data_IF_401302497366
#
_entry.id   IF_401302497366
#
_cell.length_a   1.000
_cell.length_b   1.000
_cell.length_c   1.000
_cell.angle_alpha   90.00
_cell.angle_beta   90.00
_cell.angle_gamma   90.00
#
_symmetry.space_group_name_H-M   'P 1'
#
loop_
_entity.id
_entity.type
_entity.pdbx_description
1 polymer ?
#
# COMPACT_ATOMS: atom_id res chain seq x y z
N UNK A 1 -0.39 6.61 12.44
CA UNK A 1 -0.47 5.86 13.21
C UNK A 1 -0.33 4.43 13.14
N UNK A 2 0.15 3.59 13.97
CA UNK A 2 0.66 2.03 13.73
C UNK A 2 -0.35 1.27 12.92
N UNK A 3 -0.21 1.11 11.60
CA UNK A 3 -1.21 0.30 10.92
C UNK A 3 -0.72 -1.18 11.66
N UNK A 4 -1.36 -1.91 12.39
CA UNK A 4 -0.77 -3.73 12.53
C UNK A 4 -1.76 -4.20 11.55
N UNK A 5 -1.55 -4.98 10.56
CA UNK A 5 -2.18 -5.47 9.94
C UNK A 5 -2.36 -7.19 10.08
N UNK A 6 -4.00 -7.62 9.80
CA UNK A 6 -4.10 -8.97 10.18
C UNK A 6 -3.90 -9.74 8.65
N UNK A 7 -4.25 -11.29 9.15
CA UNK A 7 -3.72 -11.95 7.88
C UNK A 7 -5.22 -11.53 6.87
N UNK A 8 -6.24 -11.54 7.76
CA UNK A 8 -7.58 -11.78 7.35
C UNK A 8 -7.54 -10.30 6.22
N UNK A 9 -6.84 -9.24 6.49
CA UNK A 9 -6.59 -7.86 5.68
C UNK A 9 -6.17 -8.04 4.58
N UNK A 10 -4.53 -8.76 4.30
CA UNK A 10 -4.00 -8.85 3.23
C UNK A 10 -4.90 -9.99 2.30
N UNK A 11 -5.75 -10.88 2.65
CA UNK A 11 -6.52 -12.34 2.12
C UNK A 11 -7.81 -11.04 1.43
N UNK A 12 -8.55 -9.89 2.23
CA UNK A 12 -9.38 -9.44 2.01
C UNK A 12 -8.55 -8.57 0.67
N UNK A 13 -7.85 -7.42 0.94
CA UNK A 13 -7.02 -6.79 -0.17
C UNK A 13 -7.06 -8.23 -1.40
N UNK A 14 -6.41 -8.87 -1.42
CA UNK A 14 -6.11 -9.42 -2.18
C UNK A 14 -7.20 -10.46 -3.40
N UNK A 15 -8.10 -10.72 -2.68
CA UNK A 15 -9.25 -10.84 -3.30
C UNK A 15 -10.17 -9.53 -4.27
N UNK A 16 -10.03 -8.73 -3.27
CA UNK A 16 -10.65 -7.33 -4.44
C UNK A 16 -9.50 -7.07 -5.66
N UNK A 17 -8.39 -7.20 -5.31
CA UNK A 17 -7.26 -7.14 -6.61
C UNK A 17 -7.51 -8.65 -7.55
N UNK A 18 -8.17 -9.52 -6.94
CA UNK A 18 -8.15 -10.70 -7.65
C UNK A 18 -6.88 -11.44 -8.08
N UNK A 19 -6.13 -11.64 -6.61
CA UNK A 19 -4.92 -11.99 -6.99
C UNK A 19 -5.02 -13.04 -6.00
N UNK A 20 -4.66 -14.66 -6.66
CA UNK A 20 -4.52 -15.55 -6.03
C UNK A 20 -3.30 -15.84 -5.07
N UNK A 21 -3.44 -16.10 -3.35
CA UNK A 21 -2.70 -15.99 -2.44
C UNK A 21 -2.25 -17.67 -2.52
N UNK A 22 -1.07 -17.91 -2.66
CA UNK A 22 -0.72 -19.70 -1.97
C UNK A 22 -0.28 -19.32 -0.65
N UNK A 23 0.24 -18.35 0.03
CA UNK A 23 0.85 -18.39 1.89
C UNK A 23 0.57 -16.89 1.71
N UNK A 24 -0.16 -16.25 2.34
CA UNK A 24 -0.31 -14.76 2.87
C UNK A 24 0.85 -14.63 4.12
N UNK A 25 1.19 -15.44 4.73
CA UNK A 25 2.65 -15.21 5.60
C UNK A 25 3.77 -15.11 5.02
N UNK A 26 3.92 -15.18 4.04
CA UNK A 26 4.99 -14.60 2.76
C UNK A 26 4.77 -12.90 2.45
N UNK A 27 3.73 -12.78 2.55
CA UNK A 27 3.24 -11.21 2.26
C UNK A 27 3.34 -10.40 3.14
N UNK A 28 3.22 -10.93 4.55
CA UNK A 28 2.64 -9.84 5.19
C UNK A 28 3.97 -9.53 5.98
N UNK A 29 5.07 -10.21 6.38
CA UNK A 29 5.99 -9.29 6.48
C UNK A 29 6.59 -8.57 5.67
N UNK A 30 6.26 -8.30 4.23
CA UNK A 30 6.65 -7.04 3.40
C UNK A 30 5.67 -6.48 3.46
N UNK A 31 4.45 -6.41 3.41
CA UNK A 31 3.24 -5.50 3.26
C UNK A 31 3.56 -4.30 4.98
N UNK A 32 3.56 -5.28 6.03
CA UNK A 32 4.25 -4.51 6.92
C UNK A 32 5.04 -3.46 7.04
N UNK A 33 6.64 -3.78 6.39
CA UNK A 33 7.49 -2.87 6.28
C UNK A 33 6.88 -1.69 5.10
N UNK A 34 6.59 -1.88 4.43
CA UNK A 34 6.16 -1.11 2.95
C UNK A 34 4.92 0.20 3.95
N UNK A 35 4.06 -0.46 5.29
CA UNK A 35 3.41 0.67 5.87
C UNK A 35 4.09 1.27 7.03
N UNK A 36 4.84 0.43 7.58
CA UNK A 36 5.76 1.05 8.65
C UNK A 36 6.30 2.42 7.74
N UNK A 37 6.91 2.18 6.58
CA UNK A 37 7.74 3.07 6.05
C UNK A 37 6.68 4.43 5.80
N UNK A 38 5.48 4.43 5.19
CA UNK A 38 4.48 5.30 4.73
C UNK A 38 4.26 6.20 6.08
N UNK A 39 3.90 5.43 7.65
CA UNK A 39 3.91 5.89 8.98
C UNK A 39 5.31 6.90 8.94
N UNK A 40 6.01 6.54 8.66
CA UNK A 40 7.45 7.81 8.63
C UNK A 40 7.06 8.61 7.73
N UNK A 41 6.53 8.62 6.57
CA UNK A 41 6.73 10.07 5.71
C UNK A 41 5.55 10.62 6.09
N UNK A 42 4.42 10.15 7.05
CA UNK A 42 3.20 10.86 7.54
C UNK A 42 3.35 11.55 8.49
N UNK A 43 4.53 11.17 9.09
CA UNK A 43 5.25 12.23 10.21
C UNK A 43 6.36 13.33 9.92
N UNK A 44 6.86 12.76 8.65
CA UNK A 44 7.58 13.82 8.03
C UNK A 44 6.68 15.42 7.63
N UNK A 45 6.45 16.41 8.46
CA UNK A 45 5.93 17.92 8.34
C UNK A 45 6.20 17.69 6.82
N UNK A 46 5.45 17.16 5.60
CA UNK A 46 5.74 17.29 4.31
C UNK A 46 4.48 18.13 4.17
N UNK A 47 4.09 19.12 3.69
CA UNK A 47 3.31 20.65 3.70
C UNK A 47 3.03 20.07 2.20
N UNK A 48 1.84 19.28 2.09
CA UNK A 48 1.18 19.00 0.62
C UNK A 48 1.89 20.08 -0.53
N UNK A 49 3.03 19.30 -1.17
CA UNK A 49 3.38 19.58 -2.67
C UNK A 49 2.48 19.16 -3.61
N UNK A 50 1.75 20.08 -4.17
CA UNK A 50 0.80 19.70 -5.54
C UNK A 50 1.65 18.55 -5.87
N UNK A 51 0.67 17.17 -6.21
CA UNK A 51 1.24 15.92 -6.94
C UNK A 51 1.01 16.33 -8.04
N UNK A 52 2.10 16.72 -8.91
CA UNK A 52 2.01 17.18 -10.29
C UNK A 52 1.51 15.91 -11.35
N UNK A 53 0.33 16.22 -11.08
CA UNK A 53 -0.40 15.11 -12.34
C UNK A 53 0.15 15.25 -13.66
N UNK A 54 0.84 14.23 -14.47
CA UNK A 54 0.72 14.71 -15.91
C UNK A 54 -0.51 13.75 -16.22
N UNK A 55 -1.35 14.52 -17.29
CA UNK A 55 -1.77 13.91 -18.00
C UNK A 55 -1.62 13.24 -19.23
N UNK A 56 -1.35 11.79 -19.15
CA UNK A 56 -1.13 11.08 -20.18
C UNK A 56 -1.98 10.87 -20.98
N UNK A 57 -2.43 11.17 -22.68
CA UNK A 57 -3.35 11.15 -23.59
C UNK A 57 -2.77 9.70 -23.85
N UNK A 58 -3.65 9.14 -23.98
CA UNK A 58 -3.46 7.46 -24.21
C UNK A 58 -3.58 7.45 -26.00
N UNK A 59 -2.76 7.71 -26.82
CA UNK A 59 -3.16 7.33 -28.26
C UNK A 59 -4.00 6.20 -28.87
N UNK A 60 -4.84 6.65 -29.30
CA UNK A 60 -5.84 4.95 -29.74
C UNK A 60 -5.14 4.17 -30.70
#
# INVERSE_FOLDING_TARGET
MIHLITKEDIEHVARLMRIDIDNPDEYFERIQKVLNYFDILDKADIESEEISVQEVTISE
#
